data_IF_674513982880
#
_entry.id   IF_674513982880
#
_cell.length_a   1.000
_cell.length_b   1.000
_cell.length_c   1.000
_cell.angle_alpha   90.00
_cell.angle_beta   90.00
_cell.angle_gamma   90.00
#
_symmetry.space_group_name_H-M   'P 1'
#
loop_
_entity.id
_entity.type
_entity.pdbx_description
1 polymer ?
#
# COMPACT_ATOMS: atom_id res chain seq x y z
N UNK A 1 -18.84 15.61 -1.45
CA UNK A 1 -17.67 14.68 -1.18
C UNK A 1 -18.32 13.25 -0.57
N UNK A 2 -17.92 12.50 -1.68
CA UNK A 2 -18.29 11.42 -1.53
C UNK A 2 -17.36 10.83 -0.13
N UNK A 3 -18.22 9.62 0.56
CA UNK A 3 -17.44 9.60 1.69
C UNK A 3 -16.71 8.26 1.51
N UNK A 4 -15.54 8.32 2.20
CA UNK A 4 -14.17 7.32 1.81
C UNK A 4 -14.82 5.96 2.03
N UNK A 5 -14.02 5.19 1.59
CA UNK A 5 -14.25 3.70 1.66
C UNK A 5 -12.88 3.17 2.18
N UNK A 6 -13.23 2.32 3.45
CA UNK A 6 -11.60 1.40 3.91
C UNK A 6 -12.05 0.24 3.62
N UNK A 7 -11.30 -0.76 3.21
CA UNK A 7 -11.52 -1.94 2.65
C UNK A 7 -10.35 -2.71 3.49
N UNK A 8 -10.92 -4.28 4.11
CA UNK A 8 -9.95 -4.91 4.60
C UNK A 8 -10.14 -6.09 4.51
N UNK A 9 -9.49 -7.15 4.34
CA UNK A 9 -9.82 -8.62 4.34
C UNK A 9 -9.23 -9.41 5.60
N UNK A 10 -8.77 -8.93 6.69
CA UNK A 10 -8.21 -9.52 8.02
C UNK A 10 -8.29 -8.06 8.72
N UNK A 11 -8.60 -8.31 10.32
CA UNK A 11 -8.40 -7.10 10.82
C UNK A 11 -7.41 -6.50 11.21
N UNK A 12 -5.78 -6.63 11.00
CA UNK A 12 -4.96 -6.39 11.29
C UNK A 12 -4.74 -4.94 11.66
N UNK A 13 -3.70 -4.79 12.66
CA UNK A 13 -3.06 -3.73 13.32
C UNK A 13 -3.16 -2.51 12.25
N UNK A 14 -2.44 -2.58 11.04
CA UNK A 14 -2.89 -1.42 9.52
C UNK A 14 -4.29 -0.94 9.69
N UNK A 15 -5.15 -1.96 9.54
CA UNK A 15 -6.52 -1.76 9.50
C UNK A 15 -7.19 -0.99 10.24
N UNK A 16 -6.78 -1.15 11.50
CA UNK A 16 -7.13 -0.48 12.62
C UNK A 16 -6.73 0.75 12.78
N UNK A 17 -5.57 1.29 12.86
CA UNK A 17 -4.72 2.41 12.57
C UNK A 17 -5.36 3.09 11.50
N UNK A 18 -5.73 2.85 10.47
CA UNK A 18 -6.43 4.20 9.63
C UNK A 18 -7.90 4.28 9.61
N UNK A 19 -8.33 3.42 10.38
CA UNK A 19 -9.88 3.91 10.88
C UNK A 19 -9.88 4.38 12.52
N UNK A 20 -8.74 4.55 13.10
CA UNK A 20 -8.45 5.00 14.80
C UNK A 20 -8.22 6.95 13.75
N UNK A 21 -6.68 6.87 12.66
CA UNK A 21 -6.94 7.91 12.06
C UNK A 21 -8.17 8.84 11.51
N UNK A 22 -8.65 7.97 10.52
CA UNK A 22 -9.95 8.62 9.82
C UNK A 22 -10.83 9.45 11.13
N UNK A 23 -11.47 8.45 12.08
CA UNK A 23 -12.16 8.57 13.33
C UNK A 23 -11.58 9.95 13.96
N UNK A 24 -9.92 10.11 14.31
CA UNK A 24 -9.33 11.13 15.09
C UNK A 24 -9.49 12.24 14.28
N UNK A 25 -9.29 12.46 12.96
CA UNK A 25 -9.81 13.82 12.33
C UNK A 25 -11.39 13.99 11.77
N UNK A 26 -12.21 13.02 12.38
CA UNK A 26 -13.51 13.79 11.90
C UNK A 26 -13.76 13.47 10.31
N UNK A 27 -13.21 12.66 9.92
CA UNK A 27 -13.59 12.49 8.49
C UNK A 27 -14.53 11.38 8.40
N UNK A 28 -15.38 11.64 7.76
CA UNK A 28 -16.70 9.95 7.92
C UNK A 28 -16.17 9.38 6.64
N UNK A 29 -16.04 7.68 6.80
CA UNK A 29 -15.63 6.88 5.79
C UNK A 29 -16.94 5.48 6.16
N UNK A 30 -16.93 4.85 5.19
CA UNK A 30 -17.73 3.38 5.57
C UNK A 30 -16.33 2.58 5.54
N UNK A 31 -16.99 1.20 6.01
CA UNK A 31 -15.57 0.18 6.63
C UNK A 31 -16.21 -1.16 6.02
N UNK A 32 -15.45 -1.19 5.30
CA UNK A 32 -16.00 -2.21 4.21
C UNK A 32 -15.12 -3.56 4.68
N UNK A 33 -15.74 -4.80 4.99
CA UNK A 33 -15.18 -6.30 5.32
C UNK A 33 -15.12 -7.43 4.08
N UNK A 34 -13.83 -6.91 3.30
CA UNK A 34 -14.06 -8.35 2.40
C UNK A 34 -13.77 -9.15 1.91
N UNK A 35 -13.75 -10.03 3.19
CA UNK A 35 -13.55 -11.74 3.63
C UNK A 35 -15.44 -11.61 3.03
N UNK A 36 -16.33 -10.73 3.75
CA UNK A 36 -17.75 -10.73 4.34
C UNK A 36 -18.40 -10.57 2.55
N UNK A 37 -17.83 -9.84 2.22
CA UNK A 37 -18.46 -9.25 1.07
C UNK A 37 -18.14 -9.53 -0.65
N UNK A 38 -18.36 -10.33 -0.83
CA UNK A 38 -18.01 -10.83 -2.71
C UNK A 38 -18.18 -9.78 -3.78
N UNK A 39 -19.62 -9.39 -3.19
CA UNK A 39 -19.58 -7.82 -4.10
C UNK A 39 -18.70 -6.95 -4.00
N UNK A 40 -17.85 -6.17 -2.91
CA UNK A 40 -17.18 -5.48 -2.51
C UNK A 40 -15.86 -5.84 -3.02
N UNK A 41 -15.49 -7.42 -3.12
CA UNK A 41 -13.87 -7.62 -3.99
C UNK A 41 -14.11 -7.50 -5.22
N UNK A 42 -15.05 -7.92 -5.94
CA UNK A 42 -15.49 -8.00 -7.04
C UNK A 42 -14.95 -6.43 -7.62
N UNK A 43 -15.70 -5.71 -7.21
CA UNK A 43 -16.00 -4.46 -7.03
C UNK A 43 -14.31 -3.64 -7.07
N UNK A 44 -13.54 -3.74 -5.89
CA UNK A 44 -11.91 -3.54 -5.82
C UNK A 44 -11.22 -4.32 -7.15
N UNK A 45 -11.50 -4.93 -7.34
CA UNK A 45 -10.97 -6.12 -8.60
C UNK A 45 -11.19 -5.30 -9.97
N UNK A 46 -12.58 -4.41 -9.62
CA UNK A 46 -12.74 -4.30 -10.90
C UNK A 46 -12.07 -2.34 -11.28
N UNK A 47 -11.26 -1.91 -9.81
CA UNK A 47 -10.90 -0.76 -9.85
C UNK A 47 -9.55 -0.55 -10.62
N UNK A 48 -8.67 -1.88 -10.55
CA UNK A 48 -7.71 -2.68 -11.33
C UNK A 48 -6.52 -1.32 -10.94
N UNK A 49 -5.16 -1.39 -11.09
CA UNK A 49 -3.77 -0.37 -11.05
C UNK A 49 -4.36 1.06 -11.13
N UNK A 50 -4.69 1.85 -10.57
CA UNK A 50 -4.80 3.04 -10.41
C UNK A 50 -3.58 3.75 -10.19
N UNK A 51 -2.99 4.58 -10.85
CA UNK A 51 -2.41 6.17 -10.31
C UNK A 51 -2.95 6.28 -9.05
N UNK A 52 -1.88 7.07 -8.32
CA UNK A 52 -2.73 7.59 -7.36
C UNK A 52 -1.89 9.46 -7.33
N UNK A 53 -3.18 9.89 -7.93
CA UNK A 53 -2.62 11.73 -8.51
C UNK A 53 -2.06 12.43 -7.52
N UNK A 54 -2.90 12.01 -6.46
CA UNK A 54 -2.32 13.41 -5.09
C UNK A 54 -0.78 12.73 -4.65
N UNK A 55 -0.28 11.64 -4.88
CA UNK A 55 1.25 11.34 -4.49
C UNK A 55 2.21 12.36 -5.56
N UNK A 56 1.63 12.28 -6.85
CA UNK A 56 2.64 12.90 -7.36
C UNK A 56 2.20 14.52 -7.27
N UNK A 57 1.19 14.95 -7.11
CA UNK A 57 1.01 16.38 -6.74
C UNK A 57 1.21 16.66 -5.56
N UNK A 58 1.35 15.88 -4.88
CA UNK A 58 2.40 16.06 -3.44
C UNK A 58 3.55 16.26 -3.16
N UNK A 59 4.11 15.51 -4.14
CA UNK A 59 6.28 15.50 -4.37
C UNK A 59 6.29 16.49 -5.31
N UNK A 60 5.66 16.87 -6.29
CA UNK A 60 5.83 18.44 -7.16
C UNK A 60 5.91 19.62 -6.29
N UNK A 61 4.56 19.41 -5.71
CA UNK A 61 4.70 20.72 -4.28
C UNK A 61 5.31 20.67 -3.11
N UNK A 62 6.47 19.57 -3.04
CA UNK A 62 7.34 19.24 -1.88
C UNK A 62 8.42 20.43 -1.84
N UNK A 63 8.67 21.40 -1.11
CA UNK A 63 9.72 22.14 -0.83
C UNK A 63 10.72 21.73 -1.00
N UNK A 64 11.36 20.66 -0.02
CA UNK A 64 12.05 19.97 0.61
C UNK A 64 12.23 18.47 0.24
N UNK A 65 12.71 18.24 -0.75
CA UNK A 65 12.48 16.71 -1.63
C UNK A 65 13.85 16.10 -1.12
N UNK A 66 14.66 16.67 -0.11
CA UNK A 66 15.46 15.69 0.58
C UNK A 66 14.97 14.90 1.41
N UNK A 67 13.72 14.21 1.76
CA UNK A 67 13.33 12.96 2.85
C UNK A 67 14.33 13.75 4.37
N UNK A 68 14.67 14.40 4.30
CA UNK A 68 15.09 14.10 5.88
C UNK A 68 14.30 14.72 6.82
N UNK A 69 13.73 14.96 6.74
CA UNK A 69 12.52 15.66 7.75
C UNK A 69 11.64 14.00 8.65
N UNK A 70 11.76 14.44 9.97
CA UNK A 70 11.74 13.26 10.74
C UNK A 70 10.26 13.46 10.94
N UNK A 71 9.59 12.04 11.06
CA UNK A 71 8.39 11.57 10.87
C UNK A 71 8.10 10.92 12.34
N UNK A 72 7.27 11.43 13.13
CA UNK A 72 6.48 10.17 14.13
C UNK A 72 6.23 9.19 13.81
N UNK A 73 6.31 8.14 13.98
CA UNK A 73 5.71 6.45 13.76
C UNK A 73 5.18 5.86 14.79
N UNK A 74 4.57 4.81 15.11
CA UNK A 74 4.42 3.82 16.30
C UNK A 74 5.63 3.15 16.79
N UNK A 75 6.81 3.22 16.25
CA UNK A 75 7.83 2.69 16.44
C UNK A 75 8.89 3.70 17.01
N UNK A 76 8.81 4.91 16.68
CA UNK A 76 9.54 5.86 16.90
C UNK A 76 9.98 7.03 15.89
N UNK A 77 10.96 7.89 15.62
CA UNK A 77 10.80 8.98 15.26
C UNK A 77 11.96 8.47 14.00
N UNK A 78 11.79 8.78 12.73
CA UNK A 78 12.93 8.04 11.28
C UNK A 78 12.77 9.43 10.04
N UNK A 79 13.55 9.60 9.80
CA UNK A 79 13.22 10.17 8.34
C UNK A 79 12.30 10.03 7.70
N UNK A 80 11.72 11.31 6.57
CA UNK A 80 11.16 10.83 5.62
C UNK A 80 11.67 9.70 4.43
N UNK A 81 13.03 9.55 4.35
CA UNK A 81 13.46 8.92 3.36
C UNK A 81 13.46 7.48 3.64
N UNK A 82 13.63 7.21 5.50
CA UNK A 82 13.22 5.86 5.77
C UNK A 82 11.99 5.11 5.88
N UNK A 83 10.94 5.93 5.79
CA UNK A 83 9.75 5.71 5.31
C UNK A 83 9.35 5.03 4.12
N UNK A 84 9.68 6.10 3.58
CA UNK A 84 9.48 6.05 1.59
C UNK A 84 10.35 4.98 0.83
N UNK A 85 11.33 4.25 1.70
CA UNK A 85 12.33 3.46 1.51
C UNK A 85 11.36 1.53 1.75
N UNK A 86 11.24 2.18 2.97
CA UNK A 86 10.62 0.92 3.37
C UNK A 86 9.41 0.60 2.73
N UNK A 87 8.50 1.83 2.57
CA UNK A 87 7.27 1.69 2.16
C UNK A 87 7.24 1.03 0.98
N UNK A 88 8.31 1.29 -0.31
CA UNK A 88 8.70 0.99 -1.65
C UNK A 88 8.95 -0.13 -1.54
N UNK A 89 9.53 -1.07 -0.62
CA UNK A 89 9.89 -2.33 -0.66
C UNK A 89 8.88 -2.97 -0.30
N UNK A 90 8.37 -2.57 0.76
CA UNK A 90 7.12 -3.65 1.40
C UNK A 90 6.19 -3.89 0.13
N UNK A 91 6.02 -2.94 -0.69
CA UNK A 91 5.23 -3.18 -1.96
C UNK A 91 5.48 -3.76 -2.97
N UNK A 92 6.90 -3.68 -2.91
CA UNK A 92 7.51 -4.66 -3.92
C UNK A 92 7.55 -6.19 -3.70
N UNK A 93 7.66 -6.47 -2.47
CA UNK A 93 8.06 -7.61 -1.70
C UNK A 93 5.92 -8.61 -1.93
N UNK A 94 5.43 -7.90 -1.51
CA UNK A 94 4.38 -8.18 -1.66
C UNK A 94 3.40 -8.60 -3.13
N UNK A 95 3.97 -7.59 -3.66
CA UNK A 95 3.89 -7.21 -5.34
C UNK A 95 4.56 -8.75 -5.33
N UNK A 96 5.65 -9.20 -5.77
CA UNK A 96 6.61 -10.48 -6.09
C UNK A 96 5.72 -11.51 -5.48
N UNK A 97 5.37 -11.42 -4.03
CA UNK A 97 4.40 -13.01 -3.46
C UNK A 97 2.88 -12.76 -4.45
N UNK A 98 2.28 -12.06 -5.04
CA UNK A 98 1.18 -11.99 -5.32
C UNK A 98 1.64 -12.69 -6.95
N UNK A 99 2.73 -12.20 -7.68
CA UNK A 99 2.80 -12.56 -9.11
C UNK A 99 3.46 -13.80 -8.82
N UNK A 100 4.28 -14.26 -7.42
CA UNK A 100 4.21 -15.86 -7.99
C UNK A 100 3.16 -16.46 -7.41
N UNK A 101 1.94 -16.21 -6.50
CA UNK A 101 0.96 -17.11 -6.05
C UNK A 101 0.13 -17.28 -7.87
N UNK A 102 0.02 -15.79 -8.28
CA UNK A 102 -0.73 -16.31 -9.83
C UNK A 102 -0.45 -17.19 -10.28
N UNK A 103 1.23 -16.96 -11.01
CA UNK A 103 1.79 -18.11 -11.46
C UNK A 103 1.87 -19.61 -11.02
N UNK A 104 1.69 -20.02 -9.72
CA UNK A 104 1.20 -21.18 -9.02
C UNK A 104 -0.18 -21.65 -9.23
N UNK A 105 -1.31 -20.49 -9.45
CA UNK A 105 -2.42 -20.86 -9.53
C UNK A 105 -2.76 -20.85 -10.65
N UNK A 106 -2.66 -20.17 -11.86
CA UNK A 106 -2.78 -20.11 -12.90
C UNK A 106 -3.50 -18.51 -13.33
N UNK A 107 -3.42 -17.60 -12.22
CA UNK A 107 -4.01 -16.51 -12.53
C UNK A 107 -3.50 -15.77 -13.43
N UNK A 108 -4.06 -14.89 -14.36
CA UNK A 108 -3.68 -14.31 -15.05
C UNK A 108 -2.28 -12.63 -14.60
N UNK A 109 -1.14 -12.92 -15.33
CA UNK A 109 0.01 -11.91 -15.37
C UNK A 109 -0.04 -11.29 -16.35
N UNK A 110 -0.44 -9.80 -16.44
CA UNK A 110 -0.39 -8.88 -17.38
C UNK A 110 1.12 -8.35 -17.41
N UNK A 111 1.66 -8.09 -16.68
CA UNK A 111 3.14 -7.42 -15.88
C UNK A 111 4.02 -8.13 -14.97
N UNK A 112 5.25 -9.00 -15.18
CA UNK A 112 6.24 -8.93 -13.98
C UNK A 112 7.00 -7.77 -13.82
N UNK A 113 7.30 -7.94 -12.63
CA UNK A 113 8.44 -7.34 -11.97
C UNK A 113 9.57 -7.41 -12.61
N UNK A 114 10.22 -6.73 -13.46
CA UNK A 114 11.77 -7.12 -13.78
C UNK A 114 12.85 -7.08 -12.85
N UNK A 115 14.11 -7.65 -13.14
CA UNK A 115 15.63 -6.97 -12.44
C UNK A 115 16.00 -5.92 -12.03
N UNK A 116 15.47 -4.71 -12.89
CA UNK A 116 15.69 -3.51 -12.98
C UNK A 116 14.82 -2.84 -12.55
N UNK A 117 13.35 -3.20 -12.14
CA UNK A 117 12.46 -2.87 -11.57
C UNK A 117 12.72 -2.85 -9.81
N UNK A 118 13.27 -4.24 -9.64
CA UNK A 118 13.81 -4.47 -8.10
C UNK A 118 14.98 -3.46 -7.70
N UNK A 119 16.16 -3.41 -8.73
CA UNK A 119 17.12 -2.66 -8.54
C UNK A 119 16.96 -1.84 -7.22
N UNK A 120 17.97 -2.38 -6.44
CA UNK A 120 18.34 -1.34 -5.10
C UNK A 120 17.38 -1.30 -3.98
N UNK A 121 16.49 -2.27 -4.47
CA UNK A 121 15.51 -2.83 -2.79
C UNK A 121 15.94 -4.15 -2.60
N UNK A 122 15.96 -3.93 -1.22
CA UNK A 122 16.81 -4.94 -0.38
C UNK A 122 15.37 -6.33 -0.76
N UNK A 123 15.53 -6.77 -1.68
CA UNK A 123 14.81 -8.13 -1.86
C UNK A 123 15.45 -9.08 -1.36
N UNK A 124 14.50 -9.74 -0.33
CA UNK A 124 14.90 -11.01 0.68
C UNK A 124 14.97 -12.70 -0.99
N UNK A 125 15.85 -13.43 -0.49
CA UNK A 125 16.14 -14.29 -1.02
C UNK A 125 15.27 -15.26 -1.82
N UNK A 126 14.32 -15.46 0.00
CA UNK A 126 12.89 -16.28 -0.02
C UNK A 126 11.81 -15.80 -0.48
N UNK A 127 10.81 -16.35 -1.18
CA UNK A 127 9.46 -15.13 -1.42
C UNK A 127 8.37 -14.77 -0.12
N UNK A 128 8.98 -15.37 0.31
CA UNK A 128 7.85 -15.87 1.89
C UNK A 128 9.22 -15.53 3.52
N UNK A 129 10.22 -14.84 2.89
CA UNK A 129 10.42 -14.11 4.04
C UNK A 129 10.85 -12.95 4.62
#
# INVERSE_FOLDING_TARGET
MEALTVYWPTGGSSCVRVKEFLTGKGVPYQSVNLAKDPAAMKFLSSLGTRSIPWLTQWWDTLEDRSCRQPLKMFYGVHSMHSFLERSTWHSAHHTHQLLWWCKENGGPVEQQLTKEVLQGLPMPEGIWE
#
